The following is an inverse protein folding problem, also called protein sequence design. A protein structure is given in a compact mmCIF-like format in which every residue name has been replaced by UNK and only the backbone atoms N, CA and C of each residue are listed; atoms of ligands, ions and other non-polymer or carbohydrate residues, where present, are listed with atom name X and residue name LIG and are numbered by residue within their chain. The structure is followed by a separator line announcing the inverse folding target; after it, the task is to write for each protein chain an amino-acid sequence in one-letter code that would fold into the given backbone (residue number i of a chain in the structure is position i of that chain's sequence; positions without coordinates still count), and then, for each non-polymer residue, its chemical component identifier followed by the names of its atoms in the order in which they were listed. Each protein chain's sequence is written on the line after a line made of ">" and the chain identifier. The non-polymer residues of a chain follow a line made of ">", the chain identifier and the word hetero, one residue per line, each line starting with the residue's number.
data_IF_515132375527
#
_entry.id   IF_515132375527
#
_cell.length_a   1.000
_cell.length_b   1.000
_cell.length_c   1.000
_cell.angle_alpha   90.00
_cell.angle_beta   90.00
_cell.angle_gamma   90.00
#
_symmetry.space_group_name_H-M   'P 1'
#
loop_
_entity.id
_entity.type
_entity.pdbx_description
1 polymer ?
#
# COMPACT_ATOMS: atom_id res chain seq x y z
N UNK A 1 -23.68 -7.23 -4.31
CA UNK A 1 -23.06 -6.71 -3.99
C UNK A 1 -23.49 -6.70 -2.21
N UNK A 2 -22.40 -7.16 -1.15
CA UNK A 2 -22.74 -7.57 0.11
C UNK A 2 -22.76 -6.33 0.64
N UNK A 3 -23.43 -5.55 1.62
CA UNK A 3 -23.68 -4.44 2.30
C UNK A 3 -22.23 -4.43 3.53
N UNK A 4 -22.22 -2.75 3.40
CA UNK A 4 -21.15 -3.12 4.50
C UNK A 4 -21.52 -3.18 6.31
N UNK A 5 -20.84 -4.18 6.53
CA UNK A 5 -21.16 -4.43 8.27
C UNK A 5 -20.62 -3.64 9.07
N UNK A 6 -20.03 -2.02 8.81
CA UNK A 6 -20.30 -1.23 9.49
C UNK A 6 -20.98 -0.12 9.53
N UNK A 7 -21.01 1.08 9.90
CA UNK A 7 -21.74 2.17 9.72
C UNK A 7 -21.27 3.23 9.26
N UNK A 8 -21.92 4.28 8.28
CA UNK A 8 -21.06 5.29 7.35
C UNK A 8 -20.68 6.14 8.43
N UNK A 9 -19.39 6.77 8.23
CA UNK A 9 -17.82 7.39 8.64
C UNK A 9 -17.16 6.83 9.88
N UNK A 10 -17.35 5.60 10.12
CA UNK A 10 -16.52 4.99 10.78
C UNK A 10 -15.26 5.10 11.07
N UNK A 11 -14.56 5.61 12.39
CA UNK A 11 -13.00 5.23 12.30
C UNK A 11 -12.21 4.28 12.59
N UNK A 12 -11.65 3.12 12.35
CA UNK A 12 -11.15 2.02 13.32
C UNK A 12 -9.65 1.95 13.46
N UNK A 13 -9.55 2.00 14.92
CA UNK A 13 -8.20 1.80 15.24
C UNK A 13 -7.53 0.84 15.86
N UNK A 14 -6.33 0.36 14.65
CA UNK A 14 -5.17 -0.67 15.20
C UNK A 14 -4.65 -1.31 14.24
N UNK A 15 -4.02 -2.27 13.62
CA UNK A 15 -3.25 -3.14 12.53
C UNK A 15 -4.85 -2.98 11.62
N UNK A 16 -4.90 -2.75 10.49
CA UNK A 16 -5.55 -2.52 9.30
C UNK A 16 -6.08 -4.03 8.98
N UNK A 17 -4.72 -4.73 9.05
CA UNK A 17 -5.05 -5.90 8.37
C UNK A 17 -6.63 -7.06 8.93
N UNK A 18 -6.11 -7.49 10.51
CA UNK A 18 -7.17 -7.86 10.83
C UNK A 18 -8.89 -7.51 10.91
N UNK A 19 -8.76 -6.07 11.39
CA UNK A 19 -9.73 -4.92 10.62
C UNK A 19 -10.49 -5.23 8.97
N UNK A 20 -9.74 -5.00 8.19
CA UNK A 20 -9.63 -5.37 6.95
C UNK A 20 -10.73 -7.21 6.78
N UNK A 21 -10.08 -8.16 7.57
CA UNK A 21 -10.33 -9.17 6.92
C UNK A 21 -11.46 -9.76 8.11
N UNK A 22 -12.29 -8.95 9.01
CA UNK A 22 -13.65 -8.73 9.40
C UNK A 22 -14.46 -8.23 8.24
N UNK A 23 -14.51 -7.16 7.53
CA UNK A 23 -14.98 -6.65 6.04
C UNK A 23 -15.59 -7.78 5.58
N UNK A 24 -16.68 -7.23 5.42
CA UNK A 24 -17.63 -7.86 4.19
C UNK A 24 -16.98 -7.65 2.60
N UNK A 25 -16.54 -8.62 2.25
CA UNK A 25 -16.10 -8.36 0.48
C UNK A 25 -16.99 -7.83 -0.51
N UNK A 26 -16.94 -7.16 -1.55
CA UNK A 26 -17.11 -6.40 -2.40
C UNK A 26 -18.07 -5.30 -2.05
N UNK A 27 -17.69 -4.28 -0.58
CA UNK A 27 -18.26 -3.51 -0.19
C UNK A 27 -17.74 -2.42 -0.24
N UNK A 28 -16.59 -1.76 -0.44
CA UNK A 28 -16.13 -0.78 -0.83
C UNK A 28 -15.86 -0.20 -2.33
N UNK A 29 -16.48 1.39 -2.52
CA UNK A 29 -16.30 2.15 -3.87
C UNK A 29 -14.72 2.29 -4.36
N UNK A 30 -14.28 2.96 -3.23
CA UNK A 30 -13.11 3.90 -3.39
C UNK A 30 -12.06 3.63 -2.04
N UNK A 31 -10.97 3.34 -2.76
CA UNK A 31 -9.69 2.69 -2.11
C UNK A 31 -8.48 3.78 -2.02
N UNK A 32 -7.98 4.81 -1.06
CA UNK A 32 -6.96 5.19 -1.19
C UNK A 32 -5.80 5.09 0.33
N UNK A 33 -4.98 4.54 0.05
CA UNK A 33 -3.34 4.65 0.80
C UNK A 33 -2.54 5.75 0.45
N UNK A 34 -1.90 6.06 1.39
CA UNK A 34 -0.65 6.67 1.60
C UNK A 34 0.50 5.45 2.60
N UNK A 35 0.53 4.67 2.07
CA UNK A 35 1.48 3.64 2.90
C UNK A 35 2.82 4.25 3.02
N UNK A 36 3.55 3.76 4.50
CA UNK A 36 4.86 4.71 4.50
C UNK A 36 5.96 4.14 3.68
N UNK A 37 6.76 4.66 3.33
CA UNK A 37 7.53 4.24 1.97
C UNK A 37 8.86 3.76 2.01
N UNK A 38 8.96 2.57 3.52
CA UNK A 38 10.40 2.04 3.96
C UNK A 38 11.54 3.05 3.51
N UNK A 39 11.25 4.43 4.07
CA UNK A 39 12.55 5.08 4.40
C UNK A 39 13.21 5.01 5.30
N UNK A 40 13.05 4.10 6.22
CA UNK A 40 14.34 3.60 6.85
C UNK A 40 14.68 5.01 8.22
N UNK A 41 13.20 5.58 8.03
CA UNK A 41 13.37 6.48 9.50
C UNK A 41 12.26 6.58 10.31
N UNK A 42 12.54 6.54 11.50
CA UNK A 42 11.69 7.01 12.86
C UNK A 42 11.11 8.31 12.62
N UNK A 43 9.80 8.46 12.81
CA UNK A 43 8.82 9.47 12.35
C UNK A 43 8.26 9.77 13.80
N UNK A 44 8.50 10.59 14.77
CA UNK A 44 7.78 10.88 15.89
C UNK A 44 6.53 12.36 15.36
N UNK A 45 6.06 12.50 15.82
CA UNK A 45 5.02 13.42 15.56
C UNK A 45 5.58 14.73 16.45
N UNK A 46 5.15 16.00 15.46
CA UNK A 46 5.66 17.08 16.10
C UNK A 46 5.23 17.49 17.24
N UNK A 47 5.61 17.98 18.72
CA UNK A 47 5.75 18.06 19.32
C UNK A 47 4.93 19.68 20.01
N UNK A 48 3.34 19.03 20.11
CA UNK A 48 2.38 20.40 20.57
C UNK A 48 1.05 19.64 19.24
N UNK A 49 1.46 18.65 18.27
CA UNK A 49 0.68 17.87 17.38
C UNK A 49 -0.62 17.71 17.95
N UNK A 50 -1.90 17.50 17.28
CA UNK A 50 -2.93 16.11 17.98
C UNK A 50 -2.47 15.14 17.78
N UNK A 51 -1.59 14.69 17.22
CA UNK A 51 -0.55 13.66 17.19
C UNK A 51 0.83 13.41 17.69
N UNK A 52 0.64 14.10 19.26
CA UNK A 52 2.12 14.54 19.95
C UNK A 52 2.24 12.83 20.59
N UNK A 53 3.50 12.26 20.84
CA UNK A 53 3.83 11.20 20.96
C UNK A 53 3.17 9.56 20.45
N UNK A 54 3.15 10.21 19.52
CA UNK A 54 2.96 8.89 18.38
C UNK A 54 4.13 8.97 17.57
N UNK A 55 4.96 7.56 17.84
CA UNK A 55 6.25 7.15 16.72
C UNK A 55 5.57 6.29 15.71
N UNK A 56 5.71 6.19 14.58
CA UNK A 56 5.92 5.16 13.74
C UNK A 56 8.09 5.24 13.46
N UNK A 57 8.14 3.80 13.23
CA UNK A 57 9.33 3.45 12.77
C UNK A 57 8.91 2.68 10.97
N UNK A 58 9.62 3.55 10.45
CA UNK A 58 9.48 2.80 8.83
C UNK A 58 10.68 2.20 8.62
N UNK A 59 10.67 1.03 9.47
CA UNK A 59 11.54 0.18 9.48
C UNK A 59 10.57 -1.38 9.79
N UNK A 60 10.48 -2.21 8.55
CA UNK A 60 10.50 -3.69 9.09
C UNK A 60 11.22 -4.55 8.73
N UNK A 61 11.35 -5.26 10.05
CA UNK A 61 12.23 -6.28 10.11
C UNK A 61 11.76 -7.90 10.00
N UNK A 62 12.75 -8.70 9.47
CA UNK A 62 11.58 -10.40 9.24
C UNK A 62 10.91 -10.66 10.58
N UNK A 63 11.66 -10.40 11.81
CA UNK A 63 10.42 -10.41 13.05
C UNK A 63 9.08 -9.90 12.95
N UNK A 64 8.87 -8.72 12.55
CA UNK A 64 7.27 -8.08 12.26
C UNK A 64 7.06 -9.11 10.86
N UNK A 65 7.07 -9.96 10.83
CA UNK A 65 6.27 -10.44 9.21
C UNK A 65 6.07 -12.10 10.07
N UNK A 66 4.66 -12.02 9.79
CA UNK A 66 4.03 -13.45 10.50
C UNK A 66 4.67 -14.40 9.35
N UNK A 67 5.19 -15.65 9.85
CA UNK A 67 5.08 -16.56 8.84
C UNK A 67 4.70 -17.02 8.13
N UNK A 68 2.97 -16.92 8.33
CA UNK A 68 1.70 -17.33 7.37
C UNK A 68 1.69 -16.47 6.48
N UNK A 69 2.13 -15.40 6.39
CA UNK A 69 1.95 -14.24 5.07
C UNK A 69 2.75 -14.58 4.38
N UNK A 70 4.20 -15.20 4.47
CA UNK A 70 5.54 -15.72 3.81
C UNK A 70 4.74 -17.11 3.14
N UNK A 71 3.92 -18.15 4.38
CA UNK A 71 3.14 -19.30 3.24
C UNK A 71 1.99 -19.13 2.50
N UNK A 72 1.52 -18.18 2.71
CA UNK A 72 0.18 -17.54 1.90
C UNK A 72 1.04 -17.50 0.51
N UNK A 73 1.99 -16.42 0.24
CA UNK A 73 2.75 -15.61 -0.46
C UNK A 73 3.33 -16.17 -1.34
N UNK A 74 4.06 -17.53 -0.76
CA UNK A 74 4.59 -18.51 -1.90
C UNK A 74 4.20 -19.85 -2.42
N UNK A 75 2.83 -20.40 -1.59
CA UNK A 75 1.83 -21.35 -2.03
C UNK A 75 0.79 -21.11 -2.84
N UNK A 76 -0.08 -19.94 -2.73
CA UNK A 76 -0.88 -19.12 -3.15
C UNK A 76 -0.57 -18.23 -4.05
N UNK A 77 0.21 -17.65 -4.13
CA UNK A 77 0.65 -16.44 -4.77
C UNK A 77 1.75 -16.07 -5.48
N UNK A 78 1.69 -17.26 -6.36
CA UNK A 78 3.92 -17.44 -6.91
C UNK A 78 4.17 -15.99 -7.60
N UNK A 79 2.85 -15.58 -8.19
CA UNK A 79 2.93 -14.14 -8.71
C UNK A 79 4.15 -12.78 -8.02
N UNK A 80 3.24 -13.06 -6.72
CA UNK A 80 3.87 -12.36 -5.45
C UNK A 80 4.89 -12.52 -5.18
N UNK A 81 5.46 -13.70 -4.74
CA UNK A 81 6.30 -14.50 -4.31
C UNK A 81 7.78 -13.81 -5.29
N UNK A 82 7.15 -13.72 -6.46
CA UNK A 82 8.41 -13.46 -7.29
C UNK A 82 8.83 -12.40 -7.09
N UNK A 83 7.97 -10.99 -6.88
CA UNK A 83 7.71 -9.92 -6.54
C UNK A 83 8.65 -9.80 -5.40
N UNK A 84 8.58 -10.55 -4.53
CA UNK A 84 9.23 -10.49 -3.21
C UNK A 84 10.53 -10.76 -3.12
N UNK A 85 10.85 -12.13 -3.88
CA UNK A 85 12.34 -12.49 -4.20
C UNK A 85 13.45 -11.70 -5.40
N UNK A 86 12.28 -10.32 -5.69
CA UNK A 86 13.19 -9.18 -6.38
C UNK A 86 13.59 -8.29 -5.57
N UNK A 87 13.07 -8.05 -4.01
CA UNK A 87 13.91 -6.87 -3.10
C UNK A 87 15.11 -7.29 -2.94
N UNK A 88 15.40 -6.34 -2.86
CA UNK A 88 17.18 -6.59 -2.85
C UNK A 88 17.81 -6.37 -1.10
N UNK A 89 16.78 -6.01 -0.22
CA UNK A 89 16.81 -6.07 1.28
C UNK A 89 16.18 -6.88 1.78
N UNK A 90 16.89 -8.04 2.96
CA UNK A 90 15.95 -7.84 3.82
C UNK A 90 14.61 -7.46 4.59
N UNK A 91 14.97 -6.41 4.54
CA UNK A 91 13.53 -5.02 4.71
C UNK A 91 13.05 -4.48 3.98
N UNK A 92 13.69 -4.73 2.64
CA UNK A 92 12.18 -4.51 1.26
C UNK A 92 11.50 -5.73 1.40
N UNK A 93 11.83 -6.82 1.30
CA UNK A 93 11.02 -7.97 1.59
C UNK A 93 10.11 -7.69 2.60
N UNK A 94 10.02 -7.57 3.61
CA UNK A 94 9.60 -7.43 4.54
C UNK A 94 8.33 -6.33 4.60
N UNK A 95 8.91 -5.28 4.06
CA UNK A 95 7.87 -3.93 3.30
C UNK A 95 7.17 -4.61 2.37
N UNK A 96 7.41 -5.72 1.00
CA UNK A 96 6.73 -6.21 0.56
C UNK A 96 5.72 -7.52 1.12
N UNK A 97 6.29 -7.74 1.80
CA UNK A 97 5.15 -9.16 2.36
C UNK A 97 4.10 -8.35 3.30
N UNK A 98 4.57 -7.38 3.77
CA UNK A 98 3.89 -6.50 4.87
C UNK A 98 2.22 -5.69 4.06
N UNK A 99 2.80 -5.18 2.94
CA UNK A 99 2.30 -4.48 1.74
C UNK A 99 0.94 -5.55 0.86
N UNK A 100 1.94 -6.75 0.27
CA UNK A 100 0.80 -7.65 -0.04
C UNK A 100 -0.47 -8.45 0.75
N UNK A 101 -0.03 -8.42 1.44
CA UNK A 101 -1.11 -9.15 2.06
C UNK A 101 -1.87 -8.08 2.77
N UNK A 102 -1.91 -7.00 2.72
CA UNK A 102 -2.74 -5.69 2.85
C UNK A 102 -3.73 -5.22 1.91
N UNK A 103 -2.66 -5.39 0.26
CA UNK A 103 -3.26 -5.19 -1.00
C UNK A 103 -4.04 -6.11 -1.37
N UNK A 104 -4.14 -7.39 -0.84
CA UNK A 104 -4.83 -8.71 -1.46
C UNK A 104 -6.43 -8.52 -0.79
N UNK A 105 -6.20 -8.07 0.87
CA UNK A 105 -7.73 -7.97 1.54
C UNK A 105 -8.20 -6.51 0.94
N UNK A 106 -7.24 -5.23 0.31
CA UNK A 106 -7.85 -4.26 -0.38
C UNK A 106 -9.20 -4.96 -1.35
N UNK A 107 -8.29 -5.44 -2.29
CA UNK A 107 -8.68 -6.13 -3.53
C UNK A 107 -10.04 -6.88 -3.44
N UNK A 108 -10.01 -7.43 -2.16
CA UNK A 108 -11.26 -8.75 -1.65
C UNK A 108 -12.51 -7.68 -0.90
N UNK A 109 -12.01 -6.70 -0.66
CA UNK A 109 -13.29 -5.52 -0.33
C UNK A 109 -14.04 -4.37 -1.57
N UNK A 110 -12.95 -4.52 -2.23
CA UNK A 110 -13.44 -3.31 -3.60
C UNK A 110 -14.31 -4.32 -3.97
N UNK A 111 -15.73 -3.42 -4.40
CA UNK A 111 -16.82 -3.74 -5.69
C UNK A 111 -16.29 -4.02 -7.02
N UNK A 112 -17.28 -4.96 -7.63
CA UNK A 112 -16.52 -4.64 -8.98
C UNK A 112 -16.20 -4.04 -9.85
N UNK A 113 -17.12 -2.57 -9.57
CA UNK A 113 -16.45 -1.20 -10.23
C UNK A 113 -15.96 -0.21 -9.29
N UNK A 114 -15.25 -1.11 -8.39
CA UNK A 114 -14.36 -0.13 -7.57
C UNK A 114 -13.03 -0.01 -7.85
N UNK A 115 -12.44 1.02 -7.35
CA UNK A 115 -11.25 1.98 -7.59
C UNK A 115 -10.17 1.68 -6.39
N UNK A 116 -8.91 1.54 -6.93
CA UNK A 116 -7.61 1.98 -5.89
C UNK A 116 -6.74 3.10 -5.82
N UNK A 117 -6.51 3.75 -5.42
CA UNK A 117 -5.40 4.63 -5.22
C UNK A 117 -4.29 4.62 -3.89
N UNK A 118 -3.17 4.31 -5.12
CA UNK A 118 -2.17 4.26 -3.81
C UNK A 118 -1.05 5.06 -4.28
N UNK A 119 -0.71 5.93 -3.53
CA UNK A 119 0.50 6.90 -3.23
C UNK A 119 2.08 5.92 -3.20
N UNK A 120 2.95 6.39 -3.92
CA UNK A 120 4.19 5.78 -3.83
C UNK A 120 5.16 6.57 -4.45
N UNK A 121 6.26 6.33 -2.88
CA UNK A 121 7.32 7.18 -3.26
C UNK A 121 8.06 6.41 -4.75
N UNK A 122 9.40 6.81 -4.92
CA UNK A 122 10.50 6.59 -6.15
C UNK A 122 11.11 4.88 -5.28
N UNK A 123 11.21 5.05 -4.45
CA UNK A 123 11.60 3.51 -4.04
C UNK A 123 11.27 2.01 -4.34
N UNK A 124 9.93 2.55 -3.61
CA UNK A 124 9.12 0.83 -3.64
C UNK A 124 8.30 0.95 -4.42
N UNK A 125 8.03 2.08 -4.95
CA UNK A 125 6.76 2.25 -6.16
C UNK A 125 6.41 1.36 -7.23
N UNK A 126 7.83 1.14 -7.61
CA UNK A 126 8.05 0.31 -8.88
C UNK A 126 7.44 -1.44 -8.33
N UNK A 127 8.04 -1.87 -7.62
CA UNK A 127 8.17 -2.86 -6.82
C UNK A 127 6.14 -2.86 -6.43
N UNK A 128 5.46 -1.75 -5.65
CA UNK A 128 4.18 -1.89 -5.26
C UNK A 128 3.63 -2.08 -6.79
N UNK A 129 3.56 -1.41 -7.82
CA UNK A 129 3.27 -1.50 -9.03
C UNK A 129 3.30 -3.09 -9.29
N UNK A 130 4.38 -3.71 -9.27
CA UNK A 130 4.04 -5.26 -9.51
C UNK A 130 3.46 -6.48 -8.96
N UNK A 131 3.07 -5.99 -7.41
CA UNK A 131 2.31 -6.31 -6.48
C UNK A 131 0.77 -6.00 -7.08
N UNK A 132 0.35 -4.96 -7.50
CA UNK A 132 -0.57 -4.78 -7.58
C UNK A 132 -0.72 -5.03 -9.16
N UNK A 133 -0.07 -5.09 -10.11
CA UNK A 133 -0.10 -6.30 -11.30
C UNK A 133 -0.54 -7.68 -10.90
N UNK A 134 -0.08 -8.03 -10.17
CA UNK A 134 -0.05 -9.46 -9.68
C UNK A 134 -1.54 -9.71 -8.86
N UNK A 135 -1.83 -8.36 -8.52
CA UNK A 135 -3.26 -9.38 -7.24
C UNK A 135 -4.37 -8.23 -8.47
N UNK A 136 -4.40 -7.46 -9.23
CA UNK A 136 -5.66 -6.84 -9.54
C UNK A 136 -5.90 -7.70 -11.37
N UNK A 137 -4.07 -7.32 -11.89
CA UNK A 137 -3.84 -7.69 -13.32
C UNK A 137 -3.29 -6.65 -14.14
N UNK A 138 -2.45 -6.65 -14.55
CA UNK A 138 -1.65 -6.00 -15.47
C UNK A 138 -2.76 -4.85 -16.53
N UNK A 139 -4.32 -5.41 -16.87
CA UNK A 139 -5.23 -4.75 -17.69
C UNK A 139 -6.36 -4.25 -16.72
N UNK A 140 -5.82 -3.92 -15.19
CA UNK A 140 -7.01 -3.35 -14.25
C UNK A 140 -5.90 -1.96 -13.74
N UNK A 141 -4.96 -1.85 -14.77
CA UNK A 141 -3.73 -0.41 -14.21
C UNK A 141 -4.49 0.90 -15.56
N UNK A 142 -5.14 1.51 -14.72
CA UNK A 142 -5.63 2.61 -15.39
C UNK A 142 -4.82 4.00 -15.94
N UNK A 143 -4.14 4.14 -14.51
CA UNK A 143 -3.40 5.62 -14.60
C UNK A 143 -2.31 5.75 -13.70
N UNK A 144 -0.94 6.74 -14.39
CA UNK A 144 -0.40 6.82 -13.33
C UNK A 144 -0.21 8.68 -12.79
N UNK A 145 -1.09 8.85 -11.85
CA UNK A 145 -1.18 10.25 -11.59
C UNK A 145 -0.07 10.50 -11.01
N UNK A 146 0.27 11.71 -11.90
CA UNK A 146 1.79 12.73 -11.15
C UNK A 146 1.49 13.83 -10.34
N UNK A 147 1.35 13.71 -9.24
CA UNK A 147 1.03 14.89 -7.94
C UNK A 147 1.99 15.72 -8.15
N UNK A 148 2.20 16.98 -9.06
CA UNK A 148 3.34 17.84 -8.54
C UNK A 148 3.29 18.37 -7.11
N UNK A 149 4.40 18.87 -6.68
CA UNK A 149 4.48 19.94 -6.01
C UNK A 149 5.59 21.14 -5.90
N UNK A 150 5.55 22.14 -5.60
CA UNK A 150 6.21 23.32 -5.58
C UNK A 150 7.56 23.31 -4.08
N UNK A 151 8.79 22.95 -4.27
CA UNK A 151 9.71 23.06 -3.58
C UNK A 151 10.72 24.36 -3.99
N UNK A 152 11.23 25.38 -3.15
CA UNK A 152 12.21 26.37 -3.30
C UNK A 152 13.59 25.38 -3.52
N UNK A 153 14.56 25.63 -4.03
CA UNK A 153 15.91 25.48 -3.84
C UNK A 153 15.82 24.68 -4.89
N UNK A 154 17.67 24.80 -5.54
CA UNK A 154 18.30 23.95 -6.33
C UNK A 154 19.01 23.02 -5.85
N UNK A 155 18.77 22.17 -6.68
CA UNK A 155 19.79 21.10 -6.10
C UNK A 155 21.13 21.08 -6.81
N UNK A 156 22.47 20.83 -6.33
CA UNK A 156 23.44 20.66 -6.79
C UNK A 156 24.31 19.94 -7.21
N UNK A 157 23.60 18.24 -7.29
CA UNK A 157 24.07 17.04 -7.59
C UNK A 157 23.03 16.32 -8.46
N UNK A 158 21.75 16.40 -8.40
CA UNK A 158 20.80 15.85 -8.93
C UNK A 158 19.75 16.71 -9.35
N UNK A 159 18.64 16.10 -9.92
CA UNK A 159 17.54 16.33 -10.34
C UNK A 159 16.41 16.98 -9.04
N UNK A 160 15.39 18.38 -8.67
CA UNK A 160 14.96 18.29 -7.81
C UNK A 160 13.86 16.69 -7.43
N UNK A 161 13.37 16.37 -6.75
CA UNK A 161 11.73 15.99 -6.68
C UNK A 161 11.21 16.60 -6.50
N UNK A 162 9.86 16.75 -7.82
CA UNK A 162 8.96 17.71 -7.52
C UNK A 162 7.66 16.88 -7.84
N UNK A 163 7.79 16.01 -7.34
CA UNK A 163 6.32 15.18 -7.79
C UNK A 163 6.51 13.77 -6.60
N UNK A 164 5.37 12.91 -6.31
CA UNK A 164 5.50 11.80 -5.95
C UNK A 164 4.30 11.11 -7.22
N UNK A 165 4.11 9.87 -7.11
CA UNK A 165 3.05 9.26 -8.15
C UNK A 165 2.15 8.33 -7.52
N UNK A 166 1.13 8.48 -7.78
CA UNK A 166 -0.17 7.94 -7.38
C UNK A 166 -0.96 6.58 -8.79
N UNK A 167 -0.66 5.67 -8.32
CA UNK A 167 -1.05 4.94 -9.31
C UNK A 167 -2.93 4.01 -8.66
N UNK A 168 -3.37 4.12 -10.32
CA UNK A 168 -4.78 4.45 -10.43
C UNK A 168 -5.04 2.11 -10.31
N UNK A 169 -6.02 1.69 -9.93
CA UNK A 169 -6.23 0.73 -10.19
C UNK A 169 -7.87 0.04 -10.44
N UNK A 170 -8.61 -0.26 -11.09
CA UNK A 170 -9.83 -0.70 -10.69
C UNK A 170 -10.15 -2.24 -10.79
N UNK A 171 -11.15 -3.10 -9.27
CA UNK A 171 -11.48 -4.24 -9.32
C UNK A 171 -11.46 -4.92 -11.01
N UNK A 172 -12.85 -4.35 -11.25
CA UNK A 172 -12.75 -5.25 -13.10
C UNK A 172 -12.97 -3.74 -13.91
N UNK A 173 -13.32 -4.21 -15.22
CA UNK A 173 -13.38 -3.81 -16.53
C UNK A 173 -14.75 -2.86 -16.36
N UNK A 174 -15.51 -2.50 -15.79
CA UNK A 174 -16.80 -2.14 -15.64
C UNK A 174 -16.88 -1.15 -14.22
N UNK A 175 -15.22 -0.94 -14.20
CA UNK A 175 -15.16 0.57 -13.42
C UNK A 175 -15.07 2.01 -14.17
#
# INVERSE_FOLDING_TARGET
>A
MAEPNWAAKTVFTGDNLPIMRAMNSASVDLIYLDPPFNSKADYAAPIGSKAAGAEFSDTWTLTDIDVEWINLLEDKHPALWRVLLAAMTPSDKSYLAYMAVRLLEMHRLLKPCGSLYLHCDPKMGHYLKLLLDAIFGRHQFRNEIIWCYSTSGRRKRFFAAKHDTILLYTSTDDA
#
